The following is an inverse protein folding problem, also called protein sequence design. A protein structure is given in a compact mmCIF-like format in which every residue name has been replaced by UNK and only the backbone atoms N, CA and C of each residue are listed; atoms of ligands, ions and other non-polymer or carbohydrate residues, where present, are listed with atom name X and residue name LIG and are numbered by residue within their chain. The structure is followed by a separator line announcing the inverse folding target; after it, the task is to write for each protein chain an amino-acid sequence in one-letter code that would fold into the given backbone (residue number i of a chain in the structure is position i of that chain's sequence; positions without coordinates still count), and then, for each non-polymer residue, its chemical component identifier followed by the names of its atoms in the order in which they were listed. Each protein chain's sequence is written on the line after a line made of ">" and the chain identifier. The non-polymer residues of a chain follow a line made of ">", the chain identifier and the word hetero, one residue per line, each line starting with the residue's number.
data_IF_561732568789
#
_entry.id   IF_561732568789
#
_cell.length_a   1.000
_cell.length_b   1.000
_cell.length_c   1.000
_cell.angle_alpha   90.00
_cell.angle_beta   90.00
_cell.angle_gamma   90.00
#
_symmetry.space_group_name_H-M   'P 1'
#
loop_
_entity.id
_entity.type
_entity.pdbx_description
1 polymer ?
#
# COMPACT_ATOMS: atom_id res chain seq x y z
N UNK A 1 -15.07 1.52 -5.89
CA UNK A 1 -13.95 1.26 -5.88
C UNK A 1 -13.23 2.16 -6.12
N UNK A 2 -11.53 2.77 -5.26
CA UNK A 2 -11.08 3.80 -5.81
C UNK A 2 -10.41 3.52 -7.34
N UNK A 3 -10.06 4.51 -8.11
CA UNK A 3 -9.68 4.46 -9.24
C UNK A 3 -8.24 5.29 -9.13
N UNK A 4 -7.23 5.03 -9.41
CA UNK A 4 -5.81 5.06 -9.35
C UNK A 4 -4.94 5.53 -10.30
N UNK A 5 -4.01 6.54 -10.92
CA UNK A 5 -3.07 6.22 -11.69
C UNK A 5 -1.66 5.63 -11.16
N UNK A 6 -0.69 4.79 -12.18
CA UNK A 6 -0.17 4.48 -11.39
C UNK A 6 1.47 5.48 -12.10
N UNK A 7 1.79 5.49 -10.75
CA UNK A 7 2.75 6.59 -10.93
C UNK A 7 4.77 6.30 -10.70
N UNK A 8 5.18 5.08 -10.25
CA UNK A 8 5.94 4.75 -10.00
C UNK A 8 6.24 2.83 -9.54
N UNK A 9 6.87 2.36 -10.18
CA UNK A 9 7.43 1.01 -10.03
C UNK A 9 8.49 1.17 -8.90
N UNK A 10 7.93 0.84 -7.55
CA UNK A 10 9.34 0.94 -6.66
C UNK A 10 9.88 -0.27 -6.44
N UNK A 11 9.24 -1.78 -6.60
CA UNK A 11 10.33 -2.73 -6.89
C UNK A 11 9.92 -4.04 -6.95
N UNK A 12 10.74 -4.83 -7.12
CA UNK A 12 9.70 -6.17 -6.81
C UNK A 12 10.67 -7.17 -6.09
N UNK A 13 9.74 -8.46 -5.51
CA UNK A 13 10.52 -9.58 -4.07
C UNK A 13 9.02 -10.64 -4.28
N UNK A 14 10.12 -11.57 -3.79
CA UNK A 14 9.52 -13.07 -3.23
C UNK A 14 8.82 -12.89 -1.82
N UNK A 15 8.05 -12.80 -1.77
CA UNK A 15 7.18 -12.42 -0.38
C UNK A 15 7.70 -13.61 0.81
N UNK A 16 8.21 -12.73 1.70
CA UNK A 16 8.61 -14.01 2.20
C UNK A 16 7.86 -14.96 3.11
N UNK A 17 6.54 -14.76 3.53
CA UNK A 17 5.50 -15.75 4.37
C UNK A 17 5.11 -16.49 2.69
N UNK A 18 4.70 -15.87 2.06
CA UNK A 18 3.65 -16.57 0.71
C UNK A 18 4.54 -17.06 -0.19
N UNK A 19 5.71 -16.77 -0.47
CA UNK A 19 6.41 -17.36 -2.02
C UNK A 19 5.81 -16.52 -2.92
N UNK A 20 5.10 -16.20 -3.35
CA UNK A 20 4.44 -15.57 -4.08
C UNK A 20 5.70 -13.78 -4.62
N UNK A 21 5.50 -14.11 -5.98
CA UNK A 21 6.37 -12.60 -6.61
C UNK A 21 5.12 -11.10 -6.79
N UNK A 22 5.75 -10.41 -5.51
CA UNK A 22 4.99 -8.99 -5.83
C UNK A 22 5.94 -7.98 -6.48
N UNK A 23 5.22 -7.02 -7.24
CA UNK A 23 5.45 -5.68 -7.51
C UNK A 23 4.71 -4.80 -6.71
N UNK A 24 5.35 -3.77 -6.33
CA UNK A 24 4.99 -2.94 -5.54
C UNK A 24 5.18 -1.00 -6.19
N UNK A 25 3.74 -0.62 -6.51
CA UNK A 25 3.85 0.21 -7.34
C UNK A 25 3.27 1.56 -6.61
N UNK A 26 3.82 2.77 -6.69
CA UNK A 26 3.47 3.73 -6.02
C UNK A 26 1.99 4.28 -6.59
N UNK A 27 0.52 5.07 -6.45
CA UNK A 27 -0.30 5.24 -7.32
C UNK A 27 -1.03 6.68 -6.77
N UNK A 28 -1.51 7.42 -7.50
CA UNK A 28 -2.12 8.66 -7.58
C UNK A 28 -3.71 8.34 -7.80
N UNK A 29 -4.89 8.29 -6.22
CA UNK A 29 -5.83 8.48 -6.93
C UNK A 29 -6.66 9.56 -7.82
N UNK A 30 -7.32 9.43 -8.59
CA UNK A 30 -7.78 10.10 -9.87
C UNK A 30 -9.25 10.32 -9.27
N UNK A 31 -10.53 9.16 -9.10
CA UNK A 31 -11.64 9.23 -8.94
C UNK A 31 -12.00 8.23 -7.80
N UNK A 32 -13.16 8.77 -7.12
CA UNK A 32 -14.17 7.88 -6.31
C UNK A 32 -13.72 7.59 -4.97
N UNK A 33 -14.02 7.31 -4.18
CA UNK A 33 -13.86 7.34 -2.77
C UNK A 33 -13.61 5.90 -2.06
N UNK A 34 -12.33 5.82 -1.07
CA UNK A 34 -11.79 4.89 -0.89
C UNK A 34 -13.07 3.90 0.11
N UNK A 35 -13.92 3.06 0.15
CA UNK A 35 -14.89 2.37 0.60
C UNK A 35 -14.44 0.83 0.64
N UNK A 36 -15.28 0.12 1.45
CA UNK A 36 -15.54 -1.56 1.11
C UNK A 36 -16.08 -1.52 0.41
N UNK A 37 -15.76 -2.03 -0.94
CA UNK A 37 -16.40 -2.46 -1.84
C UNK A 37 -17.12 -3.97 -1.81
N UNK A 38 -16.05 -4.96 -1.20
CA UNK A 38 -16.84 -6.63 -1.26
C UNK A 38 -15.99 -6.61 0.33
N UNK A 39 -17.14 -7.06 0.78
CA UNK A 39 -17.12 -7.49 2.83
C UNK A 39 -16.74 -8.97 2.46
N UNK A 40 -16.48 -9.98 1.71
CA UNK A 40 -15.84 -11.25 1.94
C UNK A 40 -14.48 -10.93 1.75
N UNK A 41 -13.83 -10.17 0.98
CA UNK A 41 -12.18 -9.56 0.64
C UNK A 41 -11.81 -8.70 2.02
N UNK A 42 -12.70 -7.87 2.22
CA UNK A 42 -12.48 -6.79 2.85
C UNK A 42 -12.82 -6.52 4.57
N UNK A 43 -12.61 -6.32 5.09
CA UNK A 43 -13.33 -5.59 6.61
C UNK A 43 -13.12 -3.76 7.12
N UNK A 44 -12.25 -3.90 6.21
CA UNK A 44 -12.21 -2.21 6.24
C UNK A 44 -11.08 -1.76 5.41
N UNK A 45 -11.11 -0.24 5.43
CA UNK A 45 -10.15 0.56 4.51
C UNK A 45 -10.32 2.29 5.35
N UNK A 46 -8.93 2.47 5.35
CA UNK A 46 -8.46 3.74 6.29
C UNK A 46 -7.43 4.37 5.21
N UNK A 47 -6.92 5.55 5.46
CA UNK A 47 -6.28 6.26 4.60
C UNK A 47 -5.25 6.70 6.38
N UNK A 48 -3.99 6.57 6.25
CA UNK A 48 -3.16 6.67 7.39
C UNK A 48 -2.01 7.27 7.34
N UNK A 49 -1.73 8.04 8.39
CA UNK A 49 -0.23 8.53 8.58
C UNK A 49 0.92 7.97 8.45
N UNK A 50 2.11 8.13 7.91
CA UNK A 50 3.23 7.47 8.48
C UNK A 50 3.44 6.49 9.77
N UNK A 51 3.21 7.36 10.94
CA UNK A 51 3.04 7.11 12.36
C UNK A 51 2.19 5.87 12.73
N UNK A 52 1.12 5.68 11.93
CA UNK A 52 0.11 4.80 12.29
C UNK A 52 0.40 3.28 11.20
N UNK A 53 1.30 3.53 10.42
CA UNK A 53 1.48 2.11 9.35
C UNK A 53 2.18 1.24 10.61
N UNK A 54 2.97 1.10 11.53
CA UNK A 54 3.35 -0.14 12.26
C UNK A 54 2.01 -1.13 13.23
N UNK A 55 0.76 0.17 13.01
CA UNK A 55 -0.55 -0.59 13.96
C UNK A 55 -0.72 -1.73 13.21
N UNK A 56 -1.09 -1.38 11.80
CA UNK A 56 -1.39 -2.24 10.64
C UNK A 56 -0.47 -3.39 10.01
N UNK A 57 0.56 -2.49 10.18
CA UNK A 57 1.79 -3.86 9.34
C UNK A 57 2.96 -3.97 10.74
N UNK A 58 2.89 -4.65 11.41
CA UNK A 58 3.84 -5.01 12.79
C UNK A 58 5.42 -5.48 12.32
N UNK A 59 5.31 -6.21 11.22
CA UNK A 59 6.37 -6.19 10.60
C UNK A 59 7.09 -5.32 9.39
N UNK A 60 6.98 -4.43 9.12
CA UNK A 60 7.61 -3.44 8.47
C UNK A 60 7.09 -3.63 6.99
N UNK A 61 7.22 -2.43 6.57
CA UNK A 61 7.05 -2.56 4.89
C UNK A 61 8.27 -3.01 4.26
N UNK A 62 7.66 -3.30 2.55
CA UNK A 62 9.00 -3.32 2.17
C UNK A 62 10.02 -2.02 1.92
N UNK A 63 11.36 -2.21 2.26
CA UNK A 63 12.72 -1.26 2.05
C UNK A 63 12.10 0.13 1.28
N UNK A 64 12.11 0.06 -0.05
CA UNK A 64 11.76 0.59 -1.11
C UNK A 64 10.43 1.55 -1.04
N UNK A 65 9.50 0.97 -0.55
CA UNK A 65 8.04 0.75 -0.16
C UNK A 65 7.83 2.23 1.63
N UNK A 66 8.52 1.93 2.40
CA UNK A 66 9.36 2.35 3.21
C UNK A 66 10.32 3.93 2.60
N UNK A 67 11.18 3.58 2.07
CA UNK A 67 12.01 5.13 2.05
C UNK A 67 11.31 5.94 0.78
N UNK A 68 10.12 5.79 -0.06
CA UNK A 68 9.39 6.32 -0.96
C UNK A 68 8.02 6.78 0.07
N UNK A 69 7.83 6.08 0.64
CA UNK A 69 7.03 7.22 1.57
C UNK A 69 7.37 8.30 2.97
N UNK A 70 8.95 8.11 3.06
CA UNK A 70 9.76 9.27 3.79
C UNK A 70 9.80 9.89 3.08
N UNK A 71 9.88 9.80 1.62
CA UNK A 71 10.36 10.63 0.97
C UNK A 71 9.29 11.86 0.42
N UNK A 72 8.11 11.26 0.19
CA UNK A 72 7.02 11.94 -0.04
C UNK A 72 5.58 12.79 0.64
N UNK A 73 5.91 11.91 2.09
CA UNK A 73 5.34 12.62 2.92
C UNK A 73 6.09 13.39 4.31
N UNK A 74 7.71 13.55 4.29
CA UNK A 74 8.43 14.48 5.12
C UNK A 74 8.10 15.69 5.02
#
# INVERSE_FOLDING_TARGET
>A
GLTVEAVKLLGERVHPKTGRLMSYTACSPVEGEARVADDDELVAIAWVTLAEIPDYVPYGLYGPVQEYLDQELA
#
